data_IF_399777464868
#
_entry.id   IF_399777464868
#
_cell.length_a   1.000
_cell.length_b   1.000
_cell.length_c   1.000
_cell.angle_alpha   90.00
_cell.angle_beta   90.00
_cell.angle_gamma   90.00
#
_symmetry.space_group_name_H-M   'P 1'
#
loop_
_entity.id
_entity.type
_entity.pdbx_description
1 polymer ?
#
# COMPACT_ATOMS: atom_id res chain seq x y z
N UNK A 1 -49.90 -49.18 -34.09
CA UNK A 1 -50.92 -48.64 -34.66
C UNK A 1 -50.65 -47.55 -33.50
N UNK A 2 -50.40 -45.91 -33.90
CA UNK A 2 -50.10 -45.64 -35.47
C UNK A 2 -51.51 -44.50 -35.53
N UNK A 3 -50.86 -43.36 -35.68
CA UNK A 3 -52.07 -41.88 -35.85
C UNK A 3 -52.26 -41.81 -34.45
N UNK A 4 -52.49 -40.55 -34.09
CA UNK A 4 -52.71 -38.97 -34.76
C UNK A 4 -51.82 -38.26 -34.14
N UNK A 5 -51.49 -36.53 -34.18
CA UNK A 5 -51.21 -36.09 -35.96
C UNK A 5 -51.73 -35.09 -35.35
N UNK A 6 -51.78 -33.92 -35.79
CA UNK A 6 -50.40 -32.90 -35.35
C UNK A 6 -50.57 -31.06 -35.29
N UNK A 7 -49.80 -30.51 -35.34
CA UNK A 7 -49.41 -28.99 -35.11
C UNK A 7 -50.66 -28.15 -33.85
N UNK A 8 -50.40 -27.00 -33.41
CA UNK A 8 -49.55 -25.92 -34.45
C UNK A 8 -47.95 -25.85 -33.37
N UNK A 9 -47.55 -24.50 -34.53
CA UNK A 9 -45.75 -24.43 -34.47
C UNK A 9 -45.63 -22.95 -34.74
N UNK A 10 -44.95 -22.34 -33.82
CA UNK A 10 -44.28 -20.96 -34.29
C UNK A 10 -45.23 -19.93 -34.51
N UNK A 11 -45.01 -18.97 -33.55
CA UNK A 11 -45.29 -17.28 -33.00
C UNK A 11 -45.40 -17.09 -31.87
N UNK A 12 -44.47 -16.31 -31.38
CA UNK A 12 -43.69 -15.16 -31.48
C UNK A 12 -42.03 -15.21 -30.62
N UNK A 13 -40.88 -14.88 -31.57
CA UNK A 13 -40.28 -14.57 -31.11
C UNK A 13 -40.20 -13.07 -30.09
N UNK A 14 -38.94 -12.47 -29.59
CA UNK A 14 -38.16 -11.20 -29.31
C UNK A 14 -39.70 -10.43 -28.69
N UNK A 15 -39.01 -10.44 -27.05
CA UNK A 15 -38.79 -9.00 -26.15
C UNK A 15 -37.59 -9.30 -25.51
N UNK A 16 -36.56 -8.12 -25.68
CA UNK A 16 -35.10 -8.24 -25.07
C UNK A 16 -35.15 -7.47 -23.69
N UNK A 17 -34.25 -8.27 -23.21
CA UNK A 17 -32.89 -7.59 -22.32
C UNK A 17 -33.52 -7.25 -21.17
N UNK A 18 -33.15 -6.83 -19.75
CA UNK A 18 -31.16 -6.86 -19.72
C UNK A 18 -30.84 -7.51 -18.98
N UNK A 19 -29.57 -7.65 -18.28
CA UNK A 19 -29.05 -8.56 -18.03
C UNK A 19 -29.35 -8.55 -16.47
N UNK A 20 -29.08 -9.71 -16.05
CA UNK A 20 -28.28 -10.36 -14.15
C UNK A 20 -27.02 -10.83 -14.47
N UNK A 21 -26.59 -10.47 -15.06
CA UNK A 21 -24.60 -10.86 -14.50
C UNK A 21 -24.39 -10.60 -13.48
N UNK A 22 -24.96 -10.72 -12.11
CA UNK A 22 -24.86 -10.75 -10.39
C UNK A 22 -23.44 -11.72 -10.41
N UNK A 23 -22.28 -10.92 -9.69
CA UNK A 23 -21.54 -11.83 -10.11
C UNK A 23 -21.99 -13.10 -8.66
N UNK A 24 -21.15 -14.43 -8.43
CA UNK A 24 -21.71 -14.64 -6.98
C UNK A 24 -21.23 -14.18 -5.74
N UNK A 25 -21.41 -14.48 -4.62
CA UNK A 25 -21.61 -13.75 -3.70
C UNK A 25 -20.29 -13.62 -2.96
N UNK A 26 -19.85 -12.36 -2.93
CA UNK A 26 -18.01 -12.75 -2.23
C UNK A 26 -17.93 -13.12 -1.15
N UNK A 27 -17.12 -14.00 -0.83
CA UNK A 27 -16.88 -14.61 0.67
C UNK A 27 -17.66 -15.15 1.17
N UNK A 28 -17.60 -16.30 1.85
CA UNK A 28 -18.15 -16.91 2.52
C UNK A 28 -17.25 -15.78 3.90
N UNK A 29 -18.13 -15.70 4.76
CA UNK A 29 -17.38 -14.95 6.36
C UNK A 29 -16.56 -16.40 6.69
N UNK A 30 -15.16 -16.08 6.89
CA UNK A 30 -14.76 -17.50 7.71
C UNK A 30 -15.46 -17.36 9.08
N UNK A 31 -15.65 -18.69 8.57
CA UNK A 31 -16.21 -19.79 10.39
C UNK A 31 -14.91 -18.84 11.08
N UNK A 32 -15.56 -18.83 12.68
CA UNK A 32 -14.17 -18.20 13.80
C UNK A 32 -13.58 -19.16 14.25
N UNK A 33 -12.27 -19.01 13.72
CA UNK A 33 -10.94 -19.71 14.07
C UNK A 33 -10.94 -20.08 15.04
N UNK A 34 -11.31 -21.82 15.97
CA UNK A 34 -11.26 -21.83 17.30
C UNK A 34 -10.51 -21.29 18.12
N UNK A 35 -11.29 -20.65 19.69
CA UNK A 35 -10.63 -19.72 20.50
C UNK A 35 -8.91 -20.45 21.26
N UNK A 36 -7.92 -19.47 20.32
CA UNK A 36 -6.63 -20.20 20.99
C UNK A 36 -6.57 -19.80 22.22
N UNK A 37 -6.70 -20.12 23.66
CA UNK A 37 -6.33 -20.05 24.50
C UNK A 37 -4.92 -19.72 24.87
N UNK A 38 -4.86 -18.30 24.34
CA UNK A 38 -3.18 -17.88 25.21
C UNK A 38 -3.29 -16.21 25.18
N UNK A 39 -2.33 -15.85 25.67
CA UNK A 39 -2.47 -14.71 26.00
C UNK A 39 -2.46 -13.85 25.05
N UNK A 40 -2.87 -12.84 25.60
CA UNK A 40 -3.11 -11.44 23.66
C UNK A 40 -1.64 -10.73 24.01
N UNK A 41 -1.12 -10.08 23.07
CA UNK A 41 0.04 -9.53 23.27
C UNK A 41 -0.12 -7.88 22.99
N UNK A 42 0.89 -7.45 23.79
CA UNK A 42 0.30 -5.84 23.85
C UNK A 42 1.32 -5.02 22.28
N UNK A 43 0.54 -4.44 22.21
CA UNK A 43 0.55 -3.03 20.83
C UNK A 43 2.21 -2.80 21.08
N UNK A 44 2.55 -2.58 21.80
CA UNK A 44 4.24 -2.60 22.29
C UNK A 44 4.93 -3.86 21.74
N UNK A 45 4.85 -5.20 22.30
CA UNK A 45 5.70 -6.15 21.30
C UNK A 45 5.06 -6.13 20.24
N UNK A 46 3.99 -6.31 19.68
CA UNK A 46 2.92 -6.31 18.40
C UNK A 46 4.32 -5.72 17.50
N UNK A 47 4.42 -4.18 18.36
CA UNK A 47 5.16 -2.97 17.48
C UNK A 47 6.41 -3.60 17.38
N UNK A 48 6.87 -3.87 18.40
CA UNK A 48 8.42 -4.69 18.44
C UNK A 48 8.84 -6.00 17.33
N UNK A 49 7.83 -6.58 17.49
CA UNK A 49 8.23 -8.01 16.70
C UNK A 49 7.58 -7.20 15.48
N UNK A 50 7.08 -6.45 14.70
CA UNK A 50 6.98 -6.04 13.32
C UNK A 50 8.27 -5.55 12.70
N UNK A 51 8.95 -4.64 13.94
CA UNK A 51 10.76 -4.16 13.29
C UNK A 51 11.09 -5.18 13.34
N UNK A 52 11.27 -5.64 14.59
CA UNK A 52 12.30 -7.12 14.43
C UNK A 52 12.07 -8.11 13.02
N UNK A 53 10.69 -8.35 12.31
CA UNK A 53 10.90 -8.89 11.51
C UNK A 53 11.38 -8.02 9.98
N UNK A 54 11.00 -7.06 9.92
CA UNK A 54 11.45 -5.94 9.12
C UNK A 54 13.17 -6.06 8.94
N UNK A 55 13.75 -5.81 10.11
CA UNK A 55 14.55 -6.17 10.28
C UNK A 55 15.77 -7.40 9.96
N UNK A 56 14.54 -8.40 9.85
CA UNK A 56 15.27 -9.96 9.35
C UNK A 56 15.02 -9.73 7.89
N UNK A 57 14.15 -9.14 7.38
CA UNK A 57 14.10 -8.88 5.83
C UNK A 57 15.15 -8.09 5.16
N UNK A 58 15.20 -7.24 6.19
CA UNK A 58 16.82 -6.61 5.39
C UNK A 58 18.33 -7.29 5.95
N UNK A 59 18.22 -8.39 6.36
CA UNK A 59 19.07 -9.52 6.77
C UNK A 59 19.01 -10.46 5.99
N UNK A 60 18.15 -11.00 4.78
CA UNK A 60 17.97 -11.85 4.13
C UNK A 60 17.48 -13.41 4.58
N UNK A 61 16.93 -13.10 5.87
CA UNK A 61 16.79 -14.06 6.76
C UNK A 61 15.85 -15.26 6.96
N UNK A 62 15.67 -15.52 5.53
CA UNK A 62 14.15 -16.42 4.82
C UNK A 62 13.54 -17.26 5.97
N UNK A 63 14.76 -18.13 6.50
CA UNK A 63 14.31 -19.03 7.46
C UNK A 63 13.92 -18.44 9.29
N UNK A 64 14.15 -17.50 9.19
CA UNK A 64 14.25 -16.62 10.87
C UNK A 64 12.98 -16.48 10.65
N UNK A 65 12.26 -15.90 9.12
CA UNK A 65 11.13 -14.90 9.29
C UNK A 65 10.31 -15.99 9.77
N UNK A 66 10.43 -17.36 9.92
CA UNK A 66 8.91 -18.12 10.53
C UNK A 66 8.97 -18.18 11.83
N UNK A 67 10.14 -17.65 12.95
CA UNK A 67 9.51 -17.45 13.85
C UNK A 67 9.12 -16.79 14.74
N UNK A 68 8.03 -15.66 13.37
CA UNK A 68 7.64 -14.52 13.88
C UNK A 68 5.97 -14.82 13.54
N UNK A 69 5.64 -15.83 12.93
CA UNK A 69 4.68 -16.65 11.99
C UNK A 69 3.56 -17.59 13.46
N UNK A 70 2.48 -17.45 13.23
CA UNK A 70 1.88 -18.45 12.97
C UNK A 70 1.61 -19.72 12.52
N UNK A 71 1.73 -21.12 12.66
CA UNK A 71 1.61 -22.28 12.06
C UNK A 71 0.93 -22.22 10.95
N UNK A 72 -0.63 -21.47 11.08
CA UNK A 72 -1.69 -21.51 10.11
C UNK A 72 -1.21 -20.01 9.31
N UNK A 73 -0.64 -19.54 8.76
CA UNK A 73 -0.33 -17.70 9.11
C UNK A 73 -1.61 -17.56 7.64
N UNK A 74 -2.22 -16.80 7.57
CA UNK A 74 -2.80 -16.06 6.48
C UNK A 74 -1.89 -14.89 5.60
N UNK A 75 -1.41 -14.73 4.95
CA UNK A 75 -0.71 -14.07 4.33
C UNK A 75 -1.64 -13.44 2.96
N UNK A 76 -2.32 -12.44 2.88
CA UNK A 76 -2.70 -11.83 1.84
C UNK A 76 -2.12 -11.06 0.91
N UNK A 77 -2.12 -11.78 -0.40
CA UNK A 77 -0.87 -10.64 -1.28
C UNK A 77 -0.98 -9.47 -1.64
N UNK A 78 0.03 -9.26 -2.91
CA UNK A 78 0.17 -7.78 -3.57
C UNK A 78 0.60 -8.11 -4.70
N UNK A 79 0.32 -6.99 -5.56
CA UNK A 79 1.04 -7.03 -6.74
C UNK A 79 1.21 -8.16 -7.84
N UNK A 80 2.10 -8.30 -8.04
CA UNK A 80 2.73 -9.65 -8.36
C UNK A 80 2.83 -11.14 -7.48
N UNK A 81 2.89 -10.25 -6.05
CA UNK A 81 3.04 -11.84 -4.88
C UNK A 81 1.89 -12.50 -4.80
N UNK A 82 2.16 -13.39 -4.84
CA UNK A 82 0.68 -14.32 -4.55
C UNK A 82 0.19 -14.32 -2.70
N UNK A 83 -1.11 -14.93 -2.71
CA UNK A 83 -1.07 -15.16 -1.05
C UNK A 83 -0.31 -16.49 -0.82
N UNK A 84 -0.67 -16.73 0.97
CA UNK A 84 0.69 -17.53 1.23
C UNK A 84 -0.14 -18.13 2.31
N UNK A 85 -0.60 -19.57 2.41
CA UNK A 85 -1.89 -20.22 3.46
C UNK A 85 -0.47 -21.21 4.52
N UNK A 86 -0.34 -20.62 5.68
CA UNK A 86 0.77 -21.69 6.37
C UNK A 86 2.16 -21.08 6.64
N UNK A 87 3.02 -20.86 7.64
CA UNK A 87 4.22 -20.38 7.91
C UNK A 87 5.61 -21.01 6.82
N UNK A 88 5.23 -22.56 5.77
CA UNK A 88 6.14 -22.81 5.75
C UNK A 88 5.63 -22.28 3.86
N UNK A 89 5.10 -21.65 3.40
CA UNK A 89 4.76 -21.02 2.10
C UNK A 89 5.13 -19.45 2.21
N UNK A 90 5.31 -18.75 3.10
CA UNK A 90 5.63 -17.68 3.85
C UNK A 90 7.25 -17.66 3.29
N UNK A 91 7.37 -18.46 4.25
CA UNK A 91 9.21 -18.93 3.96
C UNK A 91 9.79 -19.16 3.33
N UNK A 92 9.01 -20.20 2.22
CA UNK A 92 9.61 -20.28 0.60
C UNK A 92 9.08 -19.18 -0.07
N UNK A 93 8.13 -18.35 0.23
CA UNK A 93 7.99 -17.46 -1.06
C UNK A 93 9.03 -15.69 -0.52
N UNK A 94 9.52 -15.81 0.69
CA UNK A 94 10.48 -14.70 1.10
C UNK A 94 12.20 -15.66 0.58
N UNK A 95 12.06 -16.49 0.70
CA UNK A 95 13.42 -17.57 0.15
C UNK A 95 13.40 -16.91 -1.22
N UNK A 96 12.59 -17.28 -2.02
CA UNK A 96 12.21 -17.00 -2.97
C UNK A 96 12.98 -15.35 -3.64
N UNK A 97 11.90 -14.45 -2.91
CA UNK A 97 12.26 -13.06 -3.11
C UNK A 97 13.68 -12.95 -2.83
N UNK A 98 14.33 -12.88 -1.56
CA UNK A 98 15.39 -12.44 -1.23
C UNK A 98 16.62 -13.33 -2.05
N UNK A 99 16.48 -14.55 -3.20
CA UNK A 99 17.42 -14.80 -3.39
C UNK A 99 17.35 -14.29 -5.52
N UNK A 100 16.21 -13.01 -5.77
CA UNK A 100 15.94 -12.66 -6.47
C UNK A 100 16.58 -10.74 -6.42
N UNK A 101 16.28 -10.40 -5.13
CA UNK A 101 16.69 -9.14 -4.83
C UNK A 101 17.99 -9.51 -3.29
N UNK A 102 18.99 -9.57 -3.76
CA UNK A 102 19.82 -9.94 -2.66
C UNK A 102 20.61 -9.10 -2.02
N UNK A 103 20.33 -7.72 -2.58
CA UNK A 103 20.97 -6.40 -1.66
C UNK A 103 19.66 -5.99 -0.98
N UNK A 104 18.37 -6.38 -0.88
CA UNK A 104 17.46 -6.15 -0.52
C UNK A 104 17.15 -5.32 0.68
N UNK A 105 16.87 -3.48 0.91
CA UNK A 105 16.44 -3.11 1.86
C UNK A 105 15.49 -2.35 2.16
N UNK A 106 14.74 -2.69 3.28
CA UNK A 106 13.59 -2.73 3.80
C UNK A 106 13.67 -1.62 4.91
N UNK A 107 12.91 -0.15 4.70
CA UNK A 107 12.67 0.62 5.83
C UNK A 107 11.47 0.88 6.32
N UNK A 108 11.02 0.61 7.00
CA UNK A 108 9.70 1.34 7.97
C UNK A 108 10.11 2.81 7.95
N UNK A 109 8.90 3.09 7.23
CA UNK A 109 8.45 4.96 7.77
C UNK A 109 7.50 5.25 8.51
N UNK A 110 6.46 4.84 9.06
CA UNK A 110 5.31 4.91 9.92
C UNK A 110 4.99 3.35 10.70
N UNK A 111 4.75 3.56 11.89
CA UNK A 111 3.64 2.12 11.93
C UNK A 111 2.60 2.74 13.11
N UNK A 112 1.68 2.63 13.46
CA UNK A 112 0.40 2.69 14.08
C UNK A 112 0.14 1.23 14.58
N UNK A 113 -0.24 1.14 15.98
CA UNK A 113 -0.95 -0.17 16.34
C UNK A 113 -2.32 0.31 17.29
N UNK A 114 -3.41 -0.51 17.20
CA UNK A 114 -4.37 -0.56 17.78
C UNK A 114 -4.46 -1.99 18.30
N UNK A 115 -4.86 -2.49 18.89
CA UNK A 115 -4.73 -3.82 19.71
C UNK A 115 -4.06 -5.04 19.44
N UNK A 116 -4.77 -5.56 18.31
CA UNK A 116 -4.10 -6.61 17.86
C UNK A 116 -3.73 -6.33 16.25
N UNK A 117 -3.90 -5.20 16.21
CA UNK A 117 -3.13 -4.93 15.46
C UNK A 117 -2.04 -4.17 14.88
N UNK A 118 -1.32 -3.78 13.64
CA UNK A 118 0.11 -3.59 13.56
C UNK A 118 -0.07 -2.67 12.47
N UNK A 119 -0.48 -1.12 11.25
CA UNK A 119 0.24 -0.98 10.17
C UNK A 119 1.34 -0.78 10.27
N UNK A 120 2.14 -0.82 9.46
CA UNK A 120 3.14 -0.06 8.49
C UNK A 120 3.27 0.47 7.36
N UNK A 121 3.83 1.76 7.26
CA UNK A 121 4.16 1.95 5.74
C UNK A 121 6.14 1.93 5.70
N UNK A 122 6.12 1.64 4.36
CA UNK A 122 7.55 0.78 4.27
C UNK A 122 8.21 1.38 2.86
N UNK A 123 9.69 1.54 2.86
CA UNK A 123 10.23 2.10 1.35
C UNK A 123 11.19 0.74 1.73
N UNK A 124 11.06 -0.06 0.38
CA UNK A 124 12.00 -0.80 0.28
C UNK A 124 12.99 -0.73 -1.49
N UNK A 125 14.36 -1.10 -1.41
CA UNK A 125 14.98 -0.66 -2.67
C UNK A 125 15.89 -1.98 -2.63
N UNK A 126 16.65 -2.45 -3.62
CA UNK A 126 17.08 -3.33 -4.15
C UNK A 126 17.37 -3.75 -5.41
N UNK A 127 18.43 -4.73 -6.10
CA UNK A 127 18.63 -4.60 -7.94
C UNK A 127 18.03 -5.90 -7.65
N UNK A 128 17.37 -6.73 -8.74
CA UNK A 128 16.50 -7.97 -9.81
C UNK A 128 17.58 -8.40 -10.20
N UNK A 129 18.43 -9.60 -9.65
CA UNK A 129 18.99 -9.95 -10.02
C UNK A 129 18.69 -11.56 -10.86
N UNK A 130 17.77 -12.23 -9.84
CA UNK A 130 16.73 -13.05 -10.94
C UNK A 130 15.59 -12.73 -10.84
N UNK A 131 15.13 -14.06 -11.54
CA UNK A 131 13.23 -14.03 -11.80
C UNK A 131 12.33 -14.42 -10.90
N UNK A 132 11.51 -13.17 -10.22
CA UNK A 132 10.25 -13.05 -9.56
C UNK A 132 9.16 -13.99 -10.04
N UNK A 133 8.27 -14.45 -9.52
CA UNK A 133 7.17 -15.15 -10.17
C UNK A 133 6.58 -14.25 -11.29
N UNK A 134 6.78 -14.53 -12.63
CA UNK A 134 6.02 -14.10 -13.65
C UNK A 134 6.70 -12.83 -14.17
N UNK A 135 7.68 -12.40 -13.72
CA UNK A 135 8.80 -11.53 -13.84
C UNK A 135 10.43 -11.51 -14.15
N UNK A 136 10.86 -11.63 -15.41
CA UNK A 136 12.35 -12.01 -15.76
C UNK A 136 13.73 -11.11 -15.06
N UNK A 137 14.77 -11.60 -14.84
CA UNK A 137 15.51 -11.02 -14.33
C UNK A 137 16.13 -9.99 -15.04
N UNK A 138 15.99 -8.50 -14.79
CA UNK A 138 16.24 -7.29 -15.38
C UNK A 138 17.79 -7.00 -15.00
N UNK A 139 18.30 -7.17 -14.28
CA UNK A 139 19.50 -6.58 -13.42
C UNK A 139 19.33 -4.91 -12.69
N UNK A 140 18.10 -4.62 -13.02
CA UNK A 140 17.66 -3.76 -12.81
C UNK A 140 17.65 -3.15 -11.04
N UNK A 141 18.08 -1.95 -10.41
CA UNK A 141 17.68 -1.34 -9.39
C UNK A 141 16.58 -0.42 -9.13
N UNK A 142 15.71 -0.84 -8.42
CA UNK A 142 14.60 0.02 -7.97
C UNK A 142 14.29 0.09 -6.21
N UNK A 143 13.37 1.66 -6.18
CA UNK A 143 12.91 1.72 -4.96
C UNK A 143 11.35 1.47 -5.15
N UNK A 144 10.68 0.89 -4.16
CA UNK A 144 8.95 0.75 -4.10
C UNK A 144 8.28 1.31 -2.50
N UNK A 145 7.53 1.12 -2.22
CA UNK A 145 6.73 1.53 -1.10
C UNK A 145 5.61 0.65 -1.17
N UNK A 146 5.76 0.13 0.03
CA UNK A 146 4.40 -1.35 0.49
C UNK A 146 3.74 -0.42 1.93
N UNK A 147 2.64 -0.64 2.06
CA UNK A 147 1.88 -0.52 3.17
C UNK A 147 1.69 -1.97 3.86
N UNK A 148 1.64 -2.69 5.13
CA UNK A 148 0.98 -4.05 5.39
C UNK A 148 0.78 -3.67 6.90
N UNK A 149 -0.71 -4.43 7.15
CA UNK A 149 -1.43 -4.58 8.18
C UNK A 149 -0.74 -6.37 8.55
N UNK A 150 -0.69 -6.43 10.01
CA UNK A 150 -0.67 -7.44 10.61
C UNK A 150 -1.48 -7.59 11.40
N UNK A 151 -2.14 -8.94 11.89
CA UNK A 151 -2.86 -9.11 12.98
C UNK A 151 -2.23 -10.17 13.64
N UNK A 152 -2.56 -10.03 14.64
CA UNK A 152 -1.42 -10.67 16.14
C UNK A 152 -2.32 -11.99 16.98
N UNK A 153 -1.59 -13.02 17.45
CA UNK A 153 -2.21 -13.77 18.02
C UNK A 153 -1.21 -14.68 18.60
N UNK A 154 -1.73 -14.85 20.34
CA UNK A 154 -0.70 -15.90 20.39
C UNK A 154 1.01 -15.21 20.90
N UNK A 155 1.25 -14.07 20.52
CA UNK A 155 2.79 -13.05 20.44
C UNK A 155 3.11 -13.30 19.04
N UNK A 156 2.29 -13.97 18.09
CA UNK A 156 2.99 -14.19 16.92
C UNK A 156 1.69 -13.28 15.49
N UNK A 157 2.10 -13.19 14.42
CA UNK A 157 1.55 -12.48 13.29
C UNK A 157 0.92 -13.99 13.21
N UNK A 158 -0.67 -14.06 12.92
CA UNK A 158 -1.64 -15.03 12.77
C UNK A 158 -2.31 -14.49 11.25
N UNK A 159 -2.20 -13.07 10.60
CA UNK A 159 -2.98 -12.87 9.34
C UNK A 159 -1.92 -11.67 9.06
N UNK A 160 -1.82 -11.01 7.53
CA UNK A 160 -1.08 -9.85 7.32
C UNK A 160 -2.01 -9.50 5.52
N UNK A 161 -2.15 -8.36 5.43
CA UNK A 161 -2.77 -7.93 3.99
C UNK A 161 -1.16 -7.30 3.39
N UNK A 162 -0.57 -6.96 2.60
CA UNK A 162 0.27 -6.20 2.15
C UNK A 162 -0.50 -5.47 0.57
N UNK A 163 -0.03 -4.21 0.24
CA UNK A 163 0.25 -3.80 -1.16
C UNK A 163 1.06 -2.82 -1.06
N UNK A 164 1.79 -3.24 -2.28
CA UNK A 164 2.78 -2.45 -2.78
C UNK A 164 2.53 -1.44 -3.83
N UNK A 165 3.83 -0.55 -4.23
CA UNK A 165 3.83 -0.16 -5.64
C UNK A 165 4.10 -1.04 -6.70
N UNK A 166 3.37 -1.49 -7.05
CA UNK A 166 4.24 -3.01 -8.02
C UNK A 166 4.01 -2.13 -9.93
N UNK A 167 3.06 -1.38 -9.76
CA UNK A 167 3.35 -0.27 -11.07
C UNK A 167 4.68 0.33 -11.09
N UNK A 168 5.11 0.94 -10.23
CA UNK A 168 6.36 1.58 -9.96
C UNK A 168 7.24 0.67 -9.86
N UNK A 169 7.30 -0.55 -9.24
CA UNK A 169 8.25 -1.42 -9.35
C UNK A 169 8.85 -2.43 -10.69
N UNK A 170 7.55 -2.58 -11.63
CA UNK A 170 8.08 -3.00 -12.77
C UNK A 170 7.95 -2.10 -13.80
N UNK A 171 7.79 -0.92 -13.22
CA UNK A 171 8.35 0.29 -14.86
C UNK A 171 10.21 0.66 -14.25
N UNK A 172 10.33 0.13 -13.25
CA UNK A 172 12.04 0.37 -12.65
C UNK A 172 13.15 -0.88 -13.18
N UNK A 173 11.77 -1.78 -12.91
CA UNK A 173 12.23 -2.95 -13.53
C UNK A 173 12.72 -3.22 -15.07
N UNK A 174 12.10 -2.51 -15.77
CA UNK A 174 11.54 -2.34 -17.28
C UNK A 174 10.73 -3.59 -17.88
N UNK A 175 10.45 -3.65 -16.53
CA UNK A 175 8.70 -5.14 -17.54
C UNK A 175 7.69 -4.14 -18.32
N UNK A 176 7.47 -3.47 -17.38
CA UNK A 176 6.77 -1.82 -18.26
C UNK A 176 6.96 -0.64 -18.28
N UNK A 177 6.42 0.03 -19.29
CA UNK A 177 6.79 0.78 -20.45
C UNK A 177 6.50 2.07 -18.96
N UNK A 178 7.65 2.78 -18.78
CA UNK A 178 7.63 3.98 -18.25
C UNK A 178 6.22 5.31 -18.61
N UNK A 179 5.70 5.56 -17.75
CA UNK A 179 5.02 6.65 -18.22
C UNK A 179 5.64 7.88 -18.29
N UNK A 180 5.25 8.71 -19.47
CA UNK A 180 5.51 9.77 -20.02
C UNK A 180 5.35 10.95 -18.39
N UNK A 181 6.38 12.13 -17.88
CA UNK A 181 5.63 12.62 -16.72
C UNK A 181 4.79 13.74 -17.43
N UNK A 182 3.28 13.55 -16.74
CA UNK A 182 2.38 14.55 -16.59
C UNK A 182 2.99 16.12 -16.14
N UNK A 183 3.57 16.47 -17.11
CA UNK A 183 3.82 17.96 -17.37
C UNK A 183 3.40 18.62 -15.83
N UNK A 184 4.69 18.82 -14.82
CA UNK A 184 4.76 18.74 -13.41
C UNK A 184 4.20 20.71 -13.50
N UNK A 185 2.85 20.42 -12.15
CA UNK A 185 2.52 21.82 -12.15
C UNK A 185 3.70 22.62 -11.04
N UNK A 186 4.64 23.42 -11.85
CA UNK A 186 6.15 24.10 -11.56
C UNK A 186 5.73 24.25 -10.21
N UNK A 187 6.79 23.64 -9.29
CA UNK A 187 6.72 23.66 -7.50
C UNK A 187 6.29 25.11 -7.32
N UNK A 188 5.78 25.98 -6.58
CA UNK A 188 5.90 27.04 -6.07
C UNK A 188 6.65 26.99 -5.41
N UNK A 189 7.36 28.02 -5.26
CA UNK A 189 8.76 28.12 -4.46
C UNK A 189 8.32 28.28 -2.81
N UNK A 190 8.69 27.38 -1.89
CA UNK A 190 8.66 26.83 -0.67
C UNK A 190 7.62 28.14 -0.18
N UNK A 191 6.11 27.42 0.52
CA UNK A 191 5.59 29.06 0.86
C UNK A 191 6.09 29.43 2.16
N UNK A 192 6.69 30.79 2.36
CA UNK A 192 7.01 31.17 3.60
C UNK A 192 6.54 30.77 4.56
N UNK A 193 7.00 30.09 5.24
CA UNK A 193 6.05 29.65 6.81
C UNK A 193 6.12 30.85 7.37
N UNK A 194 5.81 31.56 7.35
CA UNK A 194 5.63 32.88 8.74
C UNK A 194 5.30 32.13 9.79
N UNK A 195 6.20 32.03 10.80
CA UNK A 195 5.78 31.12 12.07
C UNK A 195 5.08 31.73 13.38
N UNK A 196 3.75 31.72 12.93
CA UNK A 196 2.94 31.94 13.91
C UNK A 196 3.17 31.64 15.19
N UNK A 197 3.06 31.85 16.26
CA UNK A 197 3.18 31.60 17.41
C UNK A 197 2.52 30.28 18.01
N UNK A 198 2.56 28.60 18.48
CA UNK A 198 2.19 27.76 18.42
C UNK A 198 0.77 27.87 19.82
N UNK A 199 -0.25 28.16 18.88
CA UNK A 199 -1.88 27.84 19.41
C UNK A 199 -1.83 26.78 20.08
N UNK A 200 -1.90 25.75 20.92
CA UNK A 200 -1.99 24.58 21.09
C UNK A 200 -3.29 24.05 20.70
N UNK A 201 -3.27 23.22 19.64
CA UNK A 201 -4.62 22.59 19.20
C UNK A 201 -4.77 21.64 20.44
N UNK A 202 -6.32 21.45 20.17
CA UNK A 202 -6.29 20.05 21.41
C UNK A 202 -5.73 19.18 20.39
N UNK A 203 -5.34 18.05 21.49
CA UNK A 203 -4.80 16.75 20.64
C UNK A 203 -6.21 15.86 20.05
N UNK A 204 -6.49 15.78 19.07
CA UNK A 204 -7.16 14.86 18.31
C UNK A 204 -6.87 12.89 18.65
N UNK A 205 -8.36 12.57 19.31
CA UNK A 205 -8.02 11.40 19.77
C UNK A 205 -8.15 10.24 18.75
N UNK A 206 -7.25 8.61 18.94
CA UNK A 206 -7.83 7.32 17.77
C UNK A 206 -8.69 7.48 17.11
N UNK A 207 -9.72 7.49 18.31
CA UNK A 207 -11.12 7.34 18.10
C UNK A 207 -11.83 8.58 17.07
N UNK A 208 -11.67 10.24 17.55
CA UNK A 208 -11.93 11.01 16.85
C UNK A 208 -11.31 11.49 15.47
N UNK A 209 -10.13 10.88 15.04
CA UNK A 209 -9.64 10.44 14.02
C UNK A 209 -10.11 9.48 12.75
N UNK A 210 -10.00 8.47 13.58
CA UNK A 210 -10.95 7.17 12.78
C UNK A 210 -12.63 7.84 12.58
N UNK A 211 -12.88 8.73 13.49
CA UNK A 211 -14.41 9.00 12.95
C UNK A 211 -14.24 9.97 11.73
N UNK A 212 -13.37 10.72 12.07
CA UNK A 212 -13.11 11.85 10.57
C UNK A 212 -12.93 10.97 9.55
N UNK A 213 -11.98 9.69 9.57
CA UNK A 213 -11.94 9.11 7.96
C UNK A 213 -12.97 8.43 7.61
N UNK A 214 -13.73 7.98 8.31
CA UNK A 214 -14.96 7.58 8.20
C UNK A 214 -16.08 8.26 7.63
N UNK A 215 -16.14 9.74 8.25
CA UNK A 215 -17.10 10.53 7.86
C UNK A 215 -16.37 11.24 6.20
N UNK A 216 -15.18 11.61 5.88
CA UNK A 216 -14.80 11.36 5.09
C UNK A 216 -14.64 10.76 4.00
N UNK A 217 -14.80 9.33 4.07
CA UNK A 217 -15.13 8.43 2.84
C UNK A 217 -16.84 7.94 2.88
N UNK A 218 -17.75 8.55 3.60
CA UNK A 218 -18.80 8.71 3.39
C UNK A 218 -19.13 10.11 3.09
N UNK A 219 -19.02 10.89 3.28
CA UNK A 219 -19.17 12.38 2.36
C UNK A 219 -18.90 12.46 1.31
N UNK A 220 -17.53 12.31 1.25
CA UNK A 220 -16.67 12.70 0.06
C UNK A 220 -16.42 11.49 -0.94
N UNK A 221 -16.36 10.34 -0.42
CA UNK A 221 -16.23 8.99 -1.74
C UNK A 221 -17.14 8.28 -2.13
N UNK A 222 -18.53 8.41 -0.94
CA UNK A 222 -19.89 8.00 -1.34
C UNK A 222 -20.79 8.71 -2.14
N UNK A 223 -21.17 9.81 -0.94
CA UNK A 223 -22.34 11.20 -1.30
C UNK A 223 -21.46 12.13 -2.53
N UNK A 224 -20.41 12.53 -2.62
CA UNK A 224 -19.97 13.54 -3.12
C UNK A 224 -20.41 15.12 -2.34
N UNK A 225 -20.41 14.71 -1.40
CA UNK A 225 -20.63 16.19 -0.56
C UNK A 225 -19.52 17.10 -0.19
N UNK A 226 -19.17 18.15 -0.21
CA UNK A 226 -18.30 18.77 -0.37
C UNK A 226 -18.12 20.10 0.83
N UNK A 227 -19.16 19.90 1.94
CA UNK A 227 -19.99 20.86 2.44
C UNK A 227 -19.10 20.54 3.49
N UNK A 228 -18.37 19.89 4.05
CA UNK A 228 -17.65 19.51 5.69
C UNK A 228 -16.56 19.77 5.09
N UNK A 229 -15.96 19.55 3.96
CA UNK A 229 -14.43 19.83 3.52
C UNK A 229 -13.28 20.34 4.56
N UNK A 230 -13.95 21.38 4.91
CA UNK A 230 -12.67 22.44 5.67
C UNK A 230 -13.04 21.94 6.94
N UNK A 231 -14.12 21.51 7.41
CA UNK A 231 -13.97 21.04 8.83
C UNK A 231 -13.48 19.67 9.35
N UNK A 232 -13.33 18.75 7.90
CA UNK A 232 -12.35 17.38 8.14
C UNK A 232 -10.70 17.54 7.85
N UNK A 233 -10.74 18.88 6.81
CA UNK A 233 -9.51 18.71 6.08
C UNK A 233 -8.75 20.57 6.92
N UNK A 234 -7.55 19.75 7.80
CA UNK A 234 -6.97 20.92 8.14
C UNK A 234 -6.18 21.69 7.05
N UNK A 235 -6.26 23.05 7.19
CA UNK A 235 -6.17 24.04 6.79
C UNK A 235 -4.40 24.09 5.78
N UNK A 236 -3.68 23.75 6.66
CA UNK A 236 -2.04 23.23 6.45
C UNK A 236 -2.18 21.88 5.94
N UNK A 237 -2.99 20.90 5.45
CA UNK A 237 -3.19 19.62 5.42
C UNK A 237 -1.87 19.43 4.44
N UNK A 238 -1.51 18.01 4.28
CA UNK A 238 -0.29 17.80 3.19
C UNK A 238 -0.58 16.50 2.07
N UNK A 239 -1.21 17.04 1.05
CA UNK A 239 -1.50 16.09 -0.12
C UNK A 239 -0.21 15.53 -0.72
N UNK A 240 -0.12 14.24 -0.62
CA UNK A 240 1.26 13.99 -1.23
C UNK A 240 0.74 13.29 -2.97
N UNK A 241 0.01 13.40 -2.89
CA UNK A 241 -0.76 12.80 -4.57
C UNK A 241 -0.70 13.57 -5.54
N UNK A 242 -0.97 13.34 -6.53
CA UNK A 242 -0.46 13.88 -8.01
C UNK A 242 -1.41 15.49 -7.86
N UNK A 243 -0.85 16.90 -7.98
CA UNK A 243 -0.81 18.23 -7.42
C UNK A 243 -1.67 18.74 -8.85
N UNK A 244 -2.75 18.42 -9.49
CA UNK A 244 -2.83 19.21 -10.27
C UNK A 244 -3.41 20.59 -10.44
N UNK A 245 -3.23 21.27 -10.94
CA UNK A 245 -3.66 22.82 -10.95
C UNK A 245 -4.43 23.34 -10.51
N UNK A 246 -5.42 23.06 -9.60
CA UNK A 246 -6.23 24.06 -9.80
C UNK A 246 -6.72 24.20 -7.56
N UNK A 247 -6.15 24.65 -7.29
CA UNK A 247 -6.36 26.03 -6.37
C UNK A 247 -5.55 27.22 -5.70
N UNK A 248 -5.32 27.97 -6.74
CA UNK A 248 -4.60 29.61 -6.09
C UNK A 248 -5.17 30.21 -5.02
N UNK A 249 -5.61 29.56 -4.20
CA UNK A 249 -5.41 30.64 -2.29
C UNK A 249 -4.69 30.44 -1.85
N UNK A 250 -4.07 32.07 -1.44
CA UNK A 250 -3.12 31.85 -0.62
C UNK A 250 -3.40 31.74 0.93
N UNK A 251 -3.15 30.58 1.56
CA UNK A 251 -3.18 30.31 2.79
C UNK A 251 -1.87 30.72 3.99
N UNK A 252 -2.39 31.68 5.09
CA UNK A 252 -1.27 32.16 5.68
C UNK A 252 -1.34 30.08 7.00
N UNK A 253 -0.22 29.77 6.41
CA UNK A 253 -0.04 28.53 7.50
C UNK A 253 0.51 28.64 8.77
N UNK A 254 -0.52 28.26 9.74
CA UNK A 254 -0.14 28.36 10.52
C UNK A 254 -0.31 26.94 11.23
N UNK A 255 0.86 26.64 11.37
CA UNK A 255 1.95 25.27 11.56
C UNK A 255 1.70 25.32 12.86
N UNK A 256 -0.08 24.39 13.19
CA UNK A 256 0.19 23.44 14.45
C UNK A 256 1.01 22.52 14.52
N UNK A 257 1.53 22.17 15.64
CA UNK A 257 2.71 21.25 16.08
C UNK A 257 2.34 20.16 17.39
N UNK A 258 1.51 18.99 17.04
CA UNK A 258 1.36 18.16 18.57
C UNK A 258 1.98 17.43 19.27
N UNK A 259 1.91 17.51 20.40
CA UNK A 259 2.92 17.31 21.55
C UNK A 259 2.87 15.76 21.52
N UNK A 260 1.47 15.09 21.24
CA UNK A 260 1.64 13.68 21.46
C UNK A 260 3.41 12.71 21.07
N UNK A 261 3.54 12.19 22.77
CA UNK A 261 4.67 12.13 23.31
C UNK A 261 5.27 10.63 22.40
N UNK A 262 5.23 9.69 21.24
CA UNK A 262 5.02 8.83 20.85
C UNK A 262 6.25 9.40 19.97
N UNK A 263 7.29 8.39 20.50
CA UNK A 263 9.00 8.93 20.19
C UNK A 263 9.67 8.59 18.93
N UNK A 264 8.73 7.85 18.00
CA UNK A 264 8.80 7.05 16.97
C UNK A 264 8.49 7.87 15.68
N UNK A 265 7.45 8.88 15.94
CA UNK A 265 7.01 9.96 14.49
C UNK A 265 8.06 10.97 14.36
N UNK A 266 9.54 10.94 13.83
CA UNK A 266 10.24 11.88 13.65
C UNK A 266 9.97 12.20 11.96
N UNK A 267 9.36 12.88 11.45
CA UNK A 267 9.05 13.22 10.01
C UNK A 267 10.54 13.82 9.09
N UNK A 268 11.22 12.92 8.57
CA UNK A 268 12.25 13.68 7.72
C UNK A 268 11.84 13.80 6.74
N UNK A 269 12.25 15.67 6.55
CA UNK A 269 12.17 16.12 5.41
C UNK A 269 12.80 16.12 4.27
N UNK A 270 12.78 15.31 3.44
CA UNK A 270 14.36 14.67 2.48
C UNK A 270 13.05 15.11 1.18
N UNK A 271 13.38 16.49 0.61
CA UNK A 271 12.82 16.38 -0.62
C UNK A 271 13.54 16.65 -2.10
N UNK A 272 13.95 15.29 -2.02
CA UNK A 272 15.10 14.61 -3.06
C UNK A 272 15.67 13.68 -3.06
N UNK A 273 16.39 13.66 -4.38
CA UNK A 273 16.93 11.79 -4.31
C UNK A 273 17.82 11.90 -3.43
N UNK A 274 18.26 10.56 -3.21
CA UNK A 274 19.00 10.36 -2.04
C UNK A 274 20.85 10.66 -2.90
N UNK A 275 21.46 10.82 -1.85
CA UNK A 275 22.72 10.92 -2.36
C UNK A 275 23.37 9.68 -3.01
N UNK A 276 23.95 9.60 -4.07
CA UNK A 276 24.73 8.89 -4.81
C UNK A 276 24.49 8.09 -6.35
N UNK A 277 22.95 8.83 -6.26
CA UNK A 277 21.95 7.97 -7.66
C UNK A 277 22.66 9.57 -8.60
N UNK A 278 23.90 9.47 -9.18
CA UNK A 278 23.93 10.58 -10.20
C UNK A 278 24.19 9.93 -11.76
N UNK A 279 22.38 9.80 -11.84
CA UNK A 279 22.48 9.62 -13.53
C UNK A 279 22.95 9.83 -14.62
N UNK A 280 23.80 9.39 -14.97
CA UNK A 280 24.69 9.89 -15.91
C UNK A 280 23.91 9.48 -17.22
N UNK A 281 23.93 10.69 -17.97
CA UNK A 281 23.27 11.36 -19.23
C UNK A 281 24.13 10.84 -19.83
N UNK A 282 23.69 9.70 -20.21
CA UNK A 282 24.64 9.56 -21.97
C UNK A 282 24.20 10.91 -22.81
N UNK A 283 25.24 11.50 -23.81
CA UNK A 283 25.04 12.00 -24.44
C UNK A 283 24.48 11.38 -25.95
N UNK A 284 23.59 12.03 -26.72
CA UNK A 284 22.44 11.08 -27.75
C UNK A 284 23.52 10.77 -28.78
N UNK A 285 23.66 9.80 -29.25
CA UNK A 285 24.53 9.48 -30.42
C UNK A 285 24.19 10.09 -31.33
N UNK A 286 24.71 10.30 -32.61
CA UNK A 286 24.45 10.97 -33.65
C UNK A 286 23.61 9.75 -34.82
N UNK A 287 22.60 10.65 -35.20
CA UNK A 287 21.90 9.62 -36.12
C UNK A 287 22.71 9.61 -37.29
N UNK A 288 22.64 8.17 -38.17
CA UNK A 288 22.94 8.30 -39.60
C UNK A 288 22.68 9.41 -40.66
N UNK A 289 22.98 10.24 -41.17
CA UNK A 289 22.27 10.90 -42.46
C UNK A 289 21.46 9.75 -43.46
N UNK A 290 20.47 9.92 -44.12
CA UNK A 290 20.12 9.35 -44.80
C UNK A 290 20.67 9.70 -46.27
N UNK A 291 20.93 8.59 -47.17
CA UNK A 291 21.70 8.48 -48.77
C UNK A 291 21.10 7.39 -49.55
#
# INVERSE_FOLDING_TARGET
MLRIILLVVLFACSVLAPGRLWPAPLATAQEATPEVACEPSSEADNTALVHRWNATISAGGAAALGEFLAPEVVRHGGGTIPDSLGRADVVRNFALYFAAIPDLQSTIQQTVADDDLVAVRVTEQGTQERDLPGVPASGNAGVWTIFTIYRFECGKIAEYWSQLDDLGRLQQFGVLPQMAPVAAAATPAAATVVAASPTVCAETTPEESEALVRRWCREVYQQRNFAGFDEIIAPNHICHGLRLRRNRRRFLTLTCRSTSSSPNVTWPFRTGPPPGLTLAHGKPSPQPAMS
#
